data_IF_097457202411
#
_entry.id   IF_097457202411
#
_cell.length_a   1.000
_cell.length_b   1.000
_cell.length_c   1.000
_cell.angle_alpha   90.00
_cell.angle_beta   90.00
_cell.angle_gamma   90.00
#
_symmetry.space_group_name_H-M   'P 1'
#
loop_
_entity.id
_entity.type
_entity.pdbx_description
1 polymer ?
#
# COMPACT_ATOMS: atom_id res chain seq x y z
N UNK A 1 -3.44 33.23 -7.20
CA UNK A 1 -3.04 32.40 -7.61
C UNK A 1 -2.01 31.44 -7.97
N UNK A 2 -0.87 32.36 -8.12
CA UNK A 2 0.62 32.07 -8.42
C UNK A 2 0.86 31.91 -7.23
N UNK A 3 0.67 32.76 -6.01
CA UNK A 3 1.39 32.63 -4.83
C UNK A 3 1.11 31.73 -3.83
N UNK A 4 -0.55 30.92 -4.12
CA UNK A 4 -0.80 29.89 -3.24
C UNK A 4 -0.29 28.63 -4.11
N UNK A 5 -0.43 28.66 -5.06
CA UNK A 5 0.62 27.58 -5.73
C UNK A 5 1.92 27.39 -5.31
N UNK A 6 2.79 28.28 -5.36
CA UNK A 6 4.02 28.31 -4.81
C UNK A 6 3.90 27.67 -3.28
N UNK A 7 3.25 28.70 -2.41
CA UNK A 7 2.74 27.85 -1.42
C UNK A 7 2.57 26.56 -1.07
N UNK A 8 1.89 25.86 -1.44
CA UNK A 8 1.14 24.60 -2.02
C UNK A 8 2.45 23.63 -2.22
N UNK A 9 3.30 24.08 -3.31
CA UNK A 9 4.56 23.41 -3.64
C UNK A 9 5.32 23.28 -2.90
N UNK A 10 6.06 24.41 -1.91
CA UNK A 10 6.92 24.35 -0.86
C UNK A 10 6.21 23.60 0.87
N UNK A 11 4.77 23.88 0.65
CA UNK A 11 4.41 22.92 1.81
C UNK A 11 4.65 21.47 1.07
N UNK A 12 4.29 20.99 0.08
CA UNK A 12 4.33 19.67 -0.03
C UNK A 12 5.89 18.79 -0.27
N UNK A 13 7.18 19.96 -0.66
CA UNK A 13 8.32 19.71 -1.04
C UNK A 13 8.55 19.90 0.89
N UNK A 14 8.18 20.44 1.48
CA UNK A 14 8.81 19.76 2.66
C UNK A 14 8.21 19.32 3.35
N UNK A 15 6.76 18.40 2.76
CA UNK A 15 5.89 17.00 3.84
C UNK A 15 6.83 16.04 3.59
N UNK A 16 7.50 16.15 1.78
CA UNK A 16 7.80 15.03 1.47
C UNK A 16 9.37 14.92 1.83
N UNK A 17 10.29 15.94 2.58
CA UNK A 17 11.18 15.67 2.85
C UNK A 17 10.99 15.40 4.34
N UNK A 18 10.06 16.10 4.82
CA UNK A 18 10.06 15.47 6.48
C UNK A 18 9.43 13.89 6.64
N UNK A 19 8.73 13.37 5.23
CA UNK A 19 7.88 12.29 5.16
C UNK A 19 9.55 11.27 5.02
N UNK A 20 10.50 11.81 4.04
CA UNK A 20 11.65 10.78 3.58
C UNK A 20 12.63 10.96 4.89
N UNK A 21 12.89 11.93 6.02
CA UNK A 21 13.83 11.50 6.79
C UNK A 21 13.05 11.47 7.83
N UNK A 22 11.50 11.43 8.17
CA UNK A 22 11.03 10.43 9.14
C UNK A 22 10.98 8.80 8.74
N UNK A 23 10.90 8.22 7.15
CA UNK A 23 11.03 7.09 6.80
C UNK A 23 12.57 6.45 7.01
N UNK A 24 13.60 7.72 6.63
CA UNK A 24 14.83 7.41 6.87
C UNK A 24 15.12 7.26 8.66
N UNK A 25 14.73 7.89 9.42
CA UNK A 25 15.00 7.93 10.47
C UNK A 25 14.28 6.61 11.02
N UNK A 26 12.87 6.07 11.10
CA UNK A 26 13.09 5.03 10.97
C UNK A 26 13.45 3.29 10.97
N UNK A 27 13.85 3.64 9.36
CA UNK A 27 14.61 2.77 8.98
C UNK A 27 15.94 2.81 9.48
N UNK A 28 16.78 3.70 10.00
CA UNK A 28 17.65 3.87 10.79
C UNK A 28 17.53 2.81 12.27
N UNK A 29 16.61 3.22 12.82
CA UNK A 29 16.12 2.86 13.78
C UNK A 29 15.81 1.65 14.09
N UNK A 30 15.10 0.86 13.28
CA UNK A 30 14.96 -0.46 12.88
C UNK A 30 15.88 -1.15 12.75
N UNK A 31 16.67 -0.76 11.85
CA UNK A 31 17.94 -1.46 11.90
C UNK A 31 19.08 -1.62 13.16
N UNK A 32 19.09 -0.40 14.03
CA UNK A 32 19.19 -0.35 15.36
C UNK A 32 18.75 -1.19 16.17
N UNK A 33 17.18 -1.40 16.14
CA UNK A 33 16.55 -1.42 16.84
C UNK A 33 16.65 -3.65 17.13
N UNK A 34 17.02 -3.77 15.53
CA UNK A 34 17.26 -5.34 15.69
C UNK A 34 18.44 -5.93 17.17
N UNK A 35 18.81 -4.78 17.24
CA UNK A 35 19.44 -5.23 19.10
C UNK A 35 18.65 -5.21 20.28
N UNK A 36 17.68 -4.60 19.88
CA UNK A 36 17.06 -4.50 21.34
C UNK A 36 15.57 -4.64 21.48
N UNK A 37 14.72 -5.53 21.96
CA UNK A 37 13.77 -5.95 22.25
C UNK A 37 12.38 -5.60 21.30
N UNK A 38 12.19 -6.81 20.56
CA UNK A 38 11.60 -6.68 19.63
C UNK A 38 10.14 -5.99 19.45
N UNK A 39 9.29 -6.32 20.83
CA UNK A 39 7.87 -5.81 21.23
C UNK A 39 8.17 -4.21 21.16
N UNK A 40 9.02 -3.27 21.67
CA UNK A 40 9.55 -2.19 21.82
C UNK A 40 9.46 -1.31 20.44
N UNK A 41 9.81 -2.25 19.48
CA UNK A 41 10.11 -2.13 18.06
C UNK A 41 8.28 -1.97 17.60
N UNK A 42 7.56 -2.35 17.87
CA UNK A 42 6.23 -2.60 16.91
C UNK A 42 5.47 -1.39 17.60
N UNK A 43 5.54 -1.35 18.95
CA UNK A 43 4.84 -0.13 19.91
C UNK A 43 5.01 1.53 19.53
N UNK A 44 6.83 1.10 19.38
CA UNK A 44 7.85 2.61 18.68
C UNK A 44 6.51 2.88 17.67
N UNK A 45 7.11 1.83 15.79
CA UNK A 45 6.02 2.22 14.78
C UNK A 45 4.70 2.51 15.20
N UNK A 46 3.85 1.92 15.86
CA UNK A 46 2.34 2.04 16.39
C UNK A 46 2.24 3.75 16.44
N UNK A 47 3.00 3.97 17.41
CA UNK A 47 2.78 5.58 18.28
C UNK A 47 3.89 6.47 16.86
N UNK A 48 4.32 6.16 16.18
CA UNK A 48 5.15 7.09 14.89
C UNK A 48 3.77 7.18 13.76
N UNK A 49 3.03 6.14 13.51
CA UNK A 49 2.16 6.16 12.71
C UNK A 49 0.91 6.89 12.97
N UNK A 50 0.64 6.79 14.18
CA UNK A 50 -0.58 7.59 15.02
C UNK A 50 0.41 8.96 14.79
N UNK A 51 1.29 9.33 15.22
CA UNK A 51 1.61 10.82 14.84
C UNK A 51 1.82 11.21 13.38
N UNK A 52 2.16 10.45 12.71
CA UNK A 52 2.17 11.13 11.41
C UNK A 52 0.08 11.21 10.52
N UNK A 53 -0.60 10.56 11.13
CA UNK A 53 -2.24 10.40 11.06
C UNK A 53 -2.34 12.23 11.33
N UNK A 54 -1.95 12.42 12.79
CA UNK A 54 -2.17 13.23 13.58
C UNK A 54 -1.95 14.66 12.70
N UNK A 55 -0.68 14.56 12.70
CA UNK A 55 0.24 15.48 11.81
C UNK A 55 -0.41 16.11 10.68
N UNK A 56 -1.23 14.87 9.77
CA UNK A 56 -1.22 14.95 8.36
C UNK A 56 -2.86 15.68 8.52
N UNK A 57 -3.54 15.18 9.95
CA UNK A 57 -5.07 15.65 9.70
C UNK A 57 -4.84 16.96 10.01
N UNK A 58 -4.22 17.52 11.12
CA UNK A 58 -3.49 18.70 11.53
C UNK A 58 -3.29 19.80 10.62
N UNK A 59 -2.29 19.39 9.44
CA UNK A 59 -1.94 20.00 8.64
C UNK A 59 -1.96 20.37 7.35
N UNK A 60 -2.93 19.28 6.98
CA UNK A 60 -3.55 19.44 5.15
C UNK A 60 -4.79 19.07 5.24
N UNK A 61 -6.01 19.86 4.53
CA UNK A 61 -7.38 19.96 4.64
C UNK A 61 -7.53 18.14 3.76
N UNK A 62 -7.33 17.06 4.13
CA UNK A 62 -7.83 15.79 3.97
C UNK A 62 -9.14 15.29 3.95
N UNK A 63 -9.84 16.16 5.15
CA UNK A 63 -10.78 15.72 5.57
C UNK A 63 -12.69 15.76 4.40
N UNK A 64 -11.65 16.40 3.41
CA UNK A 64 -12.53 16.45 1.56
C UNK A 64 -12.45 14.89 1.21
N UNK A 65 -11.34 13.94 1.19
CA UNK A 65 -11.66 13.35 0.79
C UNK A 65 -11.62 11.96 1.80
N UNK A 66 -12.20 12.01 3.08
CA UNK A 66 -13.11 11.20 3.64
C UNK A 66 -14.03 11.00 3.80
N UNK A 67 -14.53 11.59 2.36
CA UNK A 67 -16.21 11.18 2.23
C UNK A 67 -16.80 9.99 1.97
N UNK A 68 -17.69 9.40 2.11
CA UNK A 68 -18.63 8.19 1.67
C UNK A 68 -18.26 8.34 0.05
N UNK A 69 -17.43 6.67 -0.02
CA UNK A 69 -17.67 6.30 -1.56
C UNK A 69 -19.05 5.26 -1.57
N UNK A 70 -19.19 5.45 -3.11
CA UNK A 70 -20.29 4.44 -3.55
C UNK A 70 -19.77 2.63 -3.00
N UNK A 71 -20.85 2.40 -1.98
CA UNK A 71 -20.73 1.10 -1.74
C UNK A 71 -20.25 -0.36 -2.39
N UNK A 72 -20.54 -0.07 -4.07
CA UNK A 72 -20.14 -1.00 -4.82
C UNK A 72 -18.74 -0.89 -5.13
N UNK A 73 -17.86 0.47 -5.20
CA UNK A 73 -17.01 0.58 -5.12
C UNK A 73 -16.18 -0.16 -3.78
N UNK A 74 -16.43 0.17 -2.89
CA UNK A 74 -15.89 -0.11 -1.97
C UNK A 74 -15.93 -1.73 -1.77
N UNK A 75 -16.95 -2.52 -1.90
CA UNK A 75 -17.28 -3.79 -2.05
C UNK A 75 -16.41 -4.75 -3.37
N UNK A 76 -15.60 -4.02 -4.50
CA UNK A 76 -14.75 -4.45 -5.03
C UNK A 76 -13.08 -3.94 -4.86
N UNK A 77 -13.05 -3.65 -3.62
CA UNK A 77 -11.71 -3.39 -3.51
C UNK A 77 -10.97 -4.58 -3.02
N UNK A 78 -11.57 -5.26 -2.22
CA UNK A 78 -11.06 -6.39 -1.37
C UNK A 78 -10.63 -7.53 -2.62
N UNK A 79 -11.59 -7.98 -3.28
CA UNK A 79 -11.68 -8.25 -5.12
C UNK A 79 -10.24 -8.34 -5.97
N UNK A 80 -10.30 -6.78 -5.89
CA UNK A 80 -9.07 -6.36 -6.37
C UNK A 80 -7.66 -6.75 -5.88
N UNK A 81 -7.74 -6.30 -4.46
CA UNK A 81 -6.87 -6.32 -3.57
C UNK A 81 -5.96 -8.16 -4.06
N UNK A 82 -6.82 -8.93 -3.58
CA UNK A 82 -7.00 -10.29 -3.19
C UNK A 82 -6.18 -10.74 -5.20
N UNK A 83 -7.11 -10.41 -5.86
CA UNK A 83 -6.60 -10.78 -6.96
C UNK A 83 -5.05 -10.17 -7.51
N UNK A 84 -4.82 -9.43 -7.54
CA UNK A 84 -3.48 -9.04 -7.29
C UNK A 84 -2.62 -9.72 -6.32
N UNK A 85 -2.53 -9.51 -5.26
CA UNK A 85 -1.94 -10.58 -4.36
C UNK A 85 -1.31 -11.98 -5.14
N UNK A 86 -2.14 -12.26 -5.34
CA UNK A 86 -2.45 -13.72 -6.00
C UNK A 86 -1.78 -13.75 -7.30
N UNK A 87 -2.12 -13.17 -8.65
CA UNK A 87 -0.83 -12.83 -9.34
C UNK A 87 0.58 -12.47 -9.12
N UNK A 88 0.53 -11.59 -7.88
CA UNK A 88 2.10 -11.19 -7.72
C UNK A 88 2.81 -12.30 -7.03
N UNK A 89 1.91 -12.97 -6.13
CA UNK A 89 2.59 -14.45 -5.44
C UNK A 89 2.69 -15.57 -6.78
N UNK A 90 2.02 -15.40 -7.58
CA UNK A 90 2.08 -17.05 -8.70
C UNK A 90 3.29 -16.05 -9.64
N UNK A 91 3.61 -14.91 -10.03
CA UNK A 91 4.76 -14.63 -10.74
C UNK A 91 5.79 -15.14 -9.63
N UNK A 92 6.01 -14.33 -8.35
CA UNK A 92 7.24 -14.43 -7.56
C UNK A 92 7.56 -15.81 -7.37
N UNK A 93 6.72 -16.94 -7.36
CA UNK A 93 7.80 -18.46 -7.43
C UNK A 93 7.97 -18.90 -8.60
N UNK A 94 7.97 -18.10 -9.73
CA UNK A 94 8.85 -18.12 -11.33
C UNK A 94 9.93 -17.76 -11.60
N UNK A 95 9.70 -15.99 -10.50
CA UNK A 95 10.60 -15.24 -11.06
C UNK A 95 11.25 -14.86 -10.06
N UNK A 96 12.67 -15.22 -10.13
CA UNK A 96 13.37 -15.06 -8.93
C UNK A 96 13.77 -13.27 -8.53
N UNK A 97 13.54 -13.08 -8.14
CA UNK A 97 13.88 -10.95 -8.02
C UNK A 97 14.65 -10.73 -6.58
N UNK A 98 16.45 -10.67 -6.74
CA UNK A 98 17.25 -10.96 -5.87
C UNK A 98 16.46 -9.30 -4.15
N UNK A 99 16.18 -10.04 -3.48
CA UNK A 99 15.85 -9.34 -2.16
C UNK A 99 17.58 -8.40 -1.42
N UNK A 100 17.78 -7.32 -1.97
CA UNK A 100 18.72 -6.45 -1.89
C UNK A 100 19.19 -6.18 -0.52
N UNK A 101 17.91 -5.85 0.47
CA UNK A 101 17.97 -5.74 1.78
C UNK A 101 16.92 -6.96 2.26
N UNK A 102 17.51 -7.53 3.16
CA UNK A 102 16.45 -8.07 4.28
C UNK A 102 15.53 -8.49 4.66
N UNK A 103 14.21 -8.65 4.58
CA UNK A 103 13.27 -8.43 5.37
C UNK A 103 12.72 -7.89 6.49
N UNK A 104 13.32 -6.94 6.82
CA UNK A 104 13.27 -6.56 8.72
C UNK A 104 11.66 -7.09 9.02
N UNK A 105 10.65 -7.33 8.20
CA UNK A 105 9.05 -7.80 9.05
C UNK A 105 9.28 -9.18 9.37
N UNK A 106 9.84 -9.49 9.26
CA UNK A 106 10.16 -11.73 9.41
C UNK A 106 10.23 -11.41 10.90
N UNK A 107 11.28 -10.14 11.65
CA UNK A 107 12.00 -9.84 12.66
C UNK A 107 10.77 -9.51 13.78
N UNK A 108 9.32 -9.26 12.98
CA UNK A 108 8.60 -8.57 13.56
C UNK A 108 7.63 -9.37 14.53
N UNK A 109 7.08 -10.31 13.84
CA UNK A 109 6.01 -11.38 13.98
C UNK A 109 6.39 -12.39 14.91
N UNK A 110 6.60 -11.88 16.29
CA UNK A 110 6.39 -12.70 17.54
C UNK A 110 4.78 -12.38 17.99
N UNK A 111 4.58 -11.23 17.74
CA UNK A 111 3.22 -11.01 18.23
C UNK A 111 2.19 -10.74 16.94
N UNK A 112 1.46 -11.44 16.73
CA UNK A 112 0.63 -11.52 15.51
C UNK A 112 -0.55 -10.49 15.54
N UNK A 113 -1.23 -10.37 16.27
CA UNK A 113 -2.18 -9.03 17.05
C UNK A 113 -1.63 -7.71 16.56
N UNK A 114 -0.49 -7.67 17.21
CA UNK A 114 -0.10 -6.09 17.02
C UNK A 114 0.76 -5.94 16.11
N UNK A 115 1.19 -6.92 15.28
CA UNK A 115 1.87 -7.03 13.79
C UNK A 115 0.89 -6.61 12.85
N UNK A 116 -0.58 -7.52 13.21
CA UNK A 116 -1.78 -6.89 12.10
C UNK A 116 -2.58 -5.93 12.41
N UNK A 117 -2.52 -5.07 13.45
CA UNK A 117 -3.01 -4.04 13.96
C UNK A 117 -2.07 -2.87 13.23
N UNK A 118 -1.05 -2.79 13.84
CA UNK A 118 0.20 -2.10 13.32
C UNK A 118 0.29 -1.77 11.54
N UNK A 119 0.76 -2.63 10.94
CA UNK A 119 1.56 -3.07 9.52
C UNK A 119 -0.04 -3.45 8.53
N UNK A 120 -0.90 -4.41 9.15
CA UNK A 120 -2.44 -4.69 8.25
C UNK A 120 -3.18 -3.47 8.29
N UNK A 121 -3.13 -2.53 9.28
CA UNK A 121 -4.41 -1.62 9.36
C UNK A 121 -3.95 0.02 9.46
N UNK A 122 -2.87 0.30 11.07
CA UNK A 122 -2.32 1.61 10.43
C UNK A 122 -1.82 2.22 9.84
N UNK A 123 -0.56 1.29 9.41
CA UNK A 123 0.52 1.50 8.44
C UNK A 123 -0.19 2.15 6.54
N UNK A 124 -0.68 1.11 6.38
CA UNK A 124 -1.40 1.45 4.94
C UNK A 124 -2.64 2.86 5.02
N UNK A 125 -3.13 3.14 6.25
CA UNK A 125 -4.07 4.26 6.28
C UNK A 125 -3.12 5.08 6.49
N UNK A 126 -1.99 5.58 7.47
CA UNK A 126 -1.34 6.50 7.27
C UNK A 126 -0.65 6.74 5.93
N UNK A 127 0.04 5.59 5.00
CA UNK A 127 0.42 5.96 3.87
C UNK A 127 -0.47 6.17 2.76
N UNK A 128 -1.87 6.23 2.67
CA UNK A 128 -2.78 6.37 1.94
C UNK A 128 -3.00 7.81 2.12
N UNK A 129 -3.11 8.43 3.59
CA UNK A 129 -3.80 9.66 3.94
C UNK A 129 -2.48 10.62 3.11
N UNK A 130 -1.03 9.95 3.45
CA UNK A 130 0.08 10.66 2.95
C UNK A 130 0.10 10.76 1.31
N UNK A 131 0.40 9.70 0.67
CA UNK A 131 0.77 9.65 -0.72
C UNK A 131 -0.80 9.90 -1.28
N UNK A 132 -2.43 9.51 -1.18
CA UNK A 132 -3.16 9.94 -2.00
C UNK A 132 -3.92 11.16 -1.47
N UNK A 133 -3.72 11.44 -0.34
CA UNK A 133 -4.23 12.61 0.34
C UNK A 133 -3.58 13.75 0.31
N UNK A 134 -2.24 13.93 0.45
CA UNK A 134 -1.49 14.59 0.40
C UNK A 134 -0.69 15.35 -1.00
N UNK A 135 -0.23 14.20 -1.50
CA UNK A 135 1.03 13.77 -2.63
C UNK A 135 0.04 13.92 -3.43
N UNK A 136 -0.61 12.98 -4.04
CA UNK A 136 -1.66 13.02 -5.56
C UNK A 136 -2.80 14.57 -5.26
N UNK A 137 -3.28 14.64 -4.31
CA UNK A 137 -4.33 15.37 -4.09
C UNK A 137 -3.28 16.63 -4.36
N UNK A 138 -2.56 17.40 -3.33
CA UNK A 138 -1.98 18.50 -4.48
C UNK A 138 -1.73 18.77 -5.49
N UNK A 139 -1.20 17.66 -6.14
CA UNK A 139 -1.05 17.68 -7.82
C UNK A 139 -1.83 17.55 -8.37
N UNK A 140 -3.28 16.95 -8.32
CA UNK A 140 -4.14 17.09 -9.31
C UNK A 140 -5.23 18.98 -8.85
N UNK A 141 -4.74 19.11 -7.53
CA UNK A 141 -5.35 20.40 -7.44
C UNK A 141 -4.13 21.71 -8.14
N UNK A 142 -3.21 21.10 -8.41
CA UNK A 142 -2.51 22.03 -9.36
C UNK A 142 -2.03 22.00 -10.87
N UNK A 143 -3.63 21.24 -11.36
CA UNK A 143 -3.92 20.72 -12.34
C UNK A 143 -3.02 19.73 -13.58
N UNK A 144 -1.80 18.93 -12.98
CA UNK A 144 -1.37 18.03 -13.28
C UNK A 144 -1.96 17.34 -14.06
N UNK A 145 -1.33 16.68 -14.93
CA UNK A 145 -2.44 15.53 -15.72
C UNK A 145 -2.23 14.66 -14.86
N UNK A 146 -4.00 13.98 -14.62
CA UNK A 146 -4.28 12.66 -13.91
C UNK A 146 -2.95 11.41 -14.09
N UNK A 147 -2.90 11.01 -15.00
CA UNK A 147 -2.00 9.84 -15.14
C UNK A 147 -0.37 10.14 -14.49
N UNK A 148 0.09 11.27 -14.91
CA UNK A 148 1.53 11.99 -14.48
C UNK A 148 1.16 11.94 -12.95
N UNK A 149 0.22 12.49 -11.97
CA UNK A 149 -0.05 12.84 -10.79
C UNK A 149 -0.05 11.57 -10.06
N UNK A 150 -0.09 10.63 -10.79
CA UNK A 150 -0.74 9.23 -10.69
C UNK A 150 1.06 8.34 -10.60
N UNK A 151 1.26 8.62 -11.38
CA UNK A 151 2.52 8.40 -11.16
C UNK A 151 3.59 8.64 -10.90
N UNK A 152 3.46 9.89 -10.45
CA UNK A 152 4.72 10.53 -9.56
C UNK A 152 4.39 9.82 -7.93
N UNK A 153 2.83 10.23 -7.53
CA UNK A 153 2.42 9.76 -6.09
C UNK A 153 2.84 7.98 -6.34
N UNK A 154 2.86 7.21 -7.12
CA UNK A 154 2.88 5.89 -6.95
C UNK A 154 4.60 5.83 -6.94
N UNK A 155 5.56 6.18 -7.74
CA UNK A 155 6.73 6.34 -8.10
C UNK A 155 7.08 6.72 -6.78
N UNK A 156 7.22 7.55 -5.61
CA UNK A 156 7.37 8.00 -4.44
C UNK A 156 6.95 7.09 -3.62
N UNK A 157 5.72 6.43 -3.59
CA UNK A 157 5.60 4.95 -2.70
C UNK A 157 6.01 4.08 -2.97
N UNK A 158 6.61 3.65 -4.07
CA UNK A 158 6.93 2.52 -4.55
C UNK A 158 8.74 2.42 -3.74
N UNK A 159 9.07 3.16 -4.26
CA UNK A 159 10.59 3.56 -3.90
C UNK A 159 11.43 3.55 -2.37
N UNK A 160 10.33 4.46 -1.72
CA UNK A 160 10.50 4.69 0.17
C UNK A 160 10.96 2.84 0.57
N UNK A 161 10.16 1.84 -0.28
CA UNK A 161 9.96 0.11 0.47
C UNK A 161 11.56 -0.24 0.41
N UNK A 162 12.61 0.29 -0.52
CA UNK A 162 13.75 -0.31 -0.70
C UNK A 162 14.48 -1.50 -0.61
N UNK A 163 12.83 -2.32 -1.22
CA UNK A 163 13.07 -3.62 -1.34
C UNK A 163 12.80 -3.65 -2.73
N UNK A 164 13.17 -4.43 -3.84
CA UNK A 164 13.27 -4.23 -5.46
C UNK A 164 11.36 -5.29 -5.19
N UNK A 165 11.35 -6.70 -4.28
CA UNK A 165 9.95 -6.91 -4.87
C UNK A 165 8.62 -6.48 -4.09
N UNK A 166 9.50 -5.53 -2.87
CA UNK A 166 7.70 -5.19 -2.44
C UNK A 166 7.79 -3.39 -3.19
N UNK A 167 9.08 -3.09 -3.65
CA UNK A 167 9.00 -1.83 -4.58
C UNK A 167 7.83 -2.34 -6.01
N UNK A 168 7.99 -3.26 -6.95
CA UNK A 168 7.42 -3.74 -7.73
C UNK A 168 5.73 -3.79 -7.11
N UNK A 169 5.41 -4.82 -6.01
CA UNK A 169 3.99 -4.54 -5.63
C UNK A 169 3.70 -3.80 -4.98
N UNK A 170 4.10 -2.42 -4.68
CA UNK A 170 3.50 -1.34 -4.22
C UNK A 170 3.65 -0.49 -5.37
N UNK A 171 4.14 -0.55 -6.19
CA UNK A 171 3.91 0.14 -7.68
C UNK A 171 2.98 -0.40 -8.90
N UNK A 172 2.09 -1.32 -8.62
CA UNK A 172 1.35 -2.24 -8.96
C UNK A 172 -0.02 -1.62 -8.43
N UNK A 173 0.06 -1.74 -6.87
CA UNK A 173 -1.13 -1.66 -6.30
C UNK A 173 -1.20 0.41 -5.92
N UNK A 174 -0.23 0.71 -6.20
CA UNK A 174 0.18 2.84 -5.92
C UNK A 174 -0.65 2.78 -7.36
N UNK A 175 -0.69 2.32 -8.29
CA UNK A 175 -1.36 2.62 -9.72
C UNK A 175 -2.79 3.13 -9.25
N UNK A 176 -3.09 1.23 -8.79
CA UNK A 176 -4.44 0.96 -8.86
C UNK A 176 -5.31 2.03 -7.07
N UNK A 177 -4.71 1.96 -6.61
CA UNK A 177 -5.44 2.94 -5.24
C UNK A 177 -5.38 4.25 -5.81
N UNK A 178 -4.20 4.99 -6.55
CA UNK A 178 -4.35 6.30 -7.01
C UNK A 178 -5.43 6.37 -8.47
N UNK A 179 -5.64 5.69 -9.08
CA UNK A 179 -6.73 5.46 -10.18
C UNK A 179 -7.99 5.50 -9.27
N UNK A 180 -7.85 4.67 -8.34
CA UNK A 180 -9.50 4.50 -7.74
C UNK A 180 -9.40 6.20 -6.42
N UNK A 181 -8.71 6.77 -6.22
CA UNK A 181 -8.54 8.03 -5.31
C UNK A 181 -8.87 8.71 -6.69
N UNK A 182 -8.31 8.71 -7.71
CA UNK A 182 -8.82 9.56 -8.92
C UNK A 182 -10.00 9.98 -9.23
N UNK A 183 -10.77 8.95 -9.91
CA UNK A 183 -12.31 8.27 -9.93
C UNK A 183 -13.01 8.92 -8.98
N UNK A 184 -13.22 8.40 -7.64
CA UNK A 184 -14.02 8.61 -6.49
C UNK A 184 -13.89 10.11 -5.53
N UNK A 185 -12.52 10.52 -5.97
CA UNK A 185 -12.19 11.76 -5.01
C UNK A 185 -12.14 11.34 -3.28
N UNK A 186 -12.46 10.06 -3.24
CA UNK A 186 -12.26 9.37 -1.84
C UNK A 186 -11.30 8.58 -1.64
N UNK A 187 -10.48 8.53 -0.30
CA UNK A 187 -9.16 7.67 -0.02
C UNK A 187 -9.91 6.44 0.58
N UNK A 188 -10.93 5.95 0.77
CA UNK A 188 -11.31 5.10 1.16
C UNK A 188 -11.49 3.62 0.59
N UNK A 189 -11.91 3.92 -1.14
CA UNK A 189 -11.05 2.67 -1.88
C UNK A 189 -9.54 2.54 -1.55
N UNK A 190 -8.71 3.47 -1.55
CA UNK A 190 -7.26 2.81 -1.60
C UNK A 190 -7.21 2.69 -0.18
N UNK A 191 -7.85 3.06 1.05
CA UNK A 191 -7.52 2.71 2.15
C UNK A 191 -7.73 1.06 2.30
N UNK A 192 -9.15 0.48 1.67
CA UNK A 192 -9.47 -1.22 1.71
C UNK A 192 -8.86 -1.36 0.94
N UNK A 193 -8.52 -1.42 -0.56
CA UNK A 193 -7.40 -1.85 -1.12
C UNK A 193 -6.63 -2.53 -0.96
N UNK A 194 -5.47 -1.52 0.48
CA UNK A 194 -3.84 -1.62 0.74
C UNK A 194 -4.17 -2.52 1.80
N UNK A 195 -4.96 -2.13 2.62
CA UNK A 195 -5.65 -2.64 4.38
C UNK A 195 -6.12 -4.26 3.84
N UNK A 196 -6.38 -4.13 2.72
CA UNK A 196 -6.95 -6.16 2.10
C UNK A 196 -5.73 -6.62 2.06
N UNK A 197 -4.59 -6.45 1.41
CA UNK A 197 -3.62 -6.01 0.57
C UNK A 197 -2.32 -6.63 2.26
N UNK A 198 -2.51 -5.58 3.37
CA UNK A 198 -1.45 -6.12 4.24
C UNK A 198 -1.89 -7.03 5.37
N UNK A 199 -3.14 -6.95 5.63
CA UNK A 199 -4.00 -8.16 6.65
C UNK A 199 -4.02 -9.61 6.05
N UNK A 200 -4.18 -9.54 4.50
CA UNK A 200 -3.77 -11.20 3.67
C UNK A 200 -2.61 -11.51 3.88
N UNK A 201 -1.45 -10.58 3.55
CA UNK A 201 -0.23 -11.06 3.99
C UNK A 201 0.33 -11.41 5.37
N UNK A 202 -0.50 -10.90 6.29
CA UNK A 202 -0.29 -11.15 7.60
C UNK A 202 -0.83 -12.03 7.99
N UNK A 203 -2.20 -12.98 7.41
CA UNK A 203 -2.88 -13.61 7.53
C UNK A 203 -1.71 -15.13 6.98
N UNK A 204 -1.45 -14.64 6.28
CA UNK A 204 -0.28 -15.97 4.95
C UNK A 204 0.78 -16.16 6.44
N UNK A 205 1.13 -15.38 6.80
CA UNK A 205 2.53 -15.28 7.44
C UNK A 205 1.92 -15.86 8.97
N UNK A 206 1.30 -15.69 9.04
CA UNK A 206 0.96 -16.58 10.63
C UNK A 206 -0.01 -17.54 10.38
N UNK A 207 -0.19 -17.78 9.47
CA UNK A 207 -1.47 -19.16 9.31
C UNK A 207 -0.35 -20.08 8.97
N UNK A 208 -0.68 -21.53 8.44
CA UNK A 208 0.01 -22.56 7.72
C UNK A 208 -0.47 -22.95 6.18
N UNK A 209 -0.96 -21.92 5.82
CA UNK A 209 -1.51 -21.56 4.07
C UNK A 209 -0.56 -21.96 3.13
N UNK A 210 0.75 -21.66 4.30
CA UNK A 210 1.58 -21.90 3.05
C UNK A 210 2.07 -23.60 3.01
N UNK A 211 1.10 -24.62 3.32
CA UNK A 211 1.61 -25.49 3.53
C UNK A 211 0.81 -26.43 2.85
N UNK A 212 -0.51 -25.70 1.92
CA UNK A 212 -1.51 -26.33 1.57
C UNK A 212 -1.13 -26.54 -0.05
N UNK A 213 -0.10 -26.51 -0.74
CA UNK A 213 0.96 -26.94 -1.43
C UNK A 213 1.86 -28.33 -1.26
N UNK A 214 1.96 -28.12 0.35
CA UNK A 214 2.81 -30.06 -0.04
C UNK A 214 2.19 -30.77 -0.03
N UNK A 215 3.44 -31.63 -1.00
CA UNK A 215 2.70 -33.08 -1.69
C UNK A 215 2.53 -32.69 -3.49
N UNK A 216 1.86 -31.30 -3.09
CA UNK A 216 1.65 -31.20 -4.92
C UNK A 216 2.99 -31.69 -5.96
N UNK A 217 3.12 -32.68 -6.97
CA UNK A 217 3.72 -32.33 -8.26
C UNK A 217 4.01 -31.00 -9.00
N UNK A 218 4.96 -30.91 -9.66
CA UNK A 218 5.30 -29.63 -10.22
C UNK A 218 4.17 -29.08 -11.06
N UNK A 219 3.60 -30.32 -12.01
CA UNK A 219 2.80 -29.93 -12.78
C UNK A 219 1.43 -29.96 -12.57
N UNK A 220 1.06 -30.54 -11.18
CA UNK A 220 -0.20 -30.26 -10.56
C UNK A 220 -0.35 -28.36 -10.13
N UNK A 221 0.86 -28.07 -9.44
CA UNK A 221 1.57 -26.84 -9.25
C UNK A 221 0.84 -25.81 -10.12
N UNK A 222 1.84 -26.12 -11.61
CA UNK A 222 1.53 -25.32 -12.78
C UNK A 222 -0.01 -25.14 -12.73
N UNK A 223 -0.48 -26.30 -13.07
CA UNK A 223 -2.09 -25.89 -13.48
C UNK A 223 -2.74 -25.46 -13.08
N UNK A 224 -2.77 -25.29 -11.60
CA UNK A 224 -3.38 -24.49 -10.58
C UNK A 224 -2.99 -22.81 -10.78
N UNK A 225 -1.43 -22.75 -10.68
CA UNK A 225 -1.23 -21.48 -10.76
C UNK A 225 -1.39 -20.99 -12.47
N UNK A 226 -2.12 -21.59 -12.91
CA UNK A 226 -2.21 -21.05 -14.51
C UNK A 226 -3.72 -20.60 -14.49
N UNK A 227 -4.82 -21.67 -14.01
CA UNK A 227 -6.19 -21.75 -13.31
C UNK A 227 -6.30 -20.11 -12.46
N UNK A 228 -5.80 -19.73 -11.75
CA UNK A 228 -5.42 -18.80 -10.64
C UNK A 228 -5.15 -17.63 -11.68
N UNK A 229 -4.44 -17.48 -12.47
CA UNK A 229 -3.94 -16.38 -13.24
C UNK A 229 -5.34 -16.08 -13.68
N UNK A 230 -5.67 -16.82 -15.00
CA UNK A 230 -7.18 -16.88 -15.55
C UNK A 230 -7.42 -16.47 -15.06
N UNK A 231 -8.58 -17.03 -13.64
CA UNK A 231 -9.70 -16.28 -12.71
C UNK A 231 -9.55 -15.04 -12.32
N UNK A 232 -8.23 -14.54 -11.98
CA UNK A 232 -7.77 -13.37 -11.19
C UNK A 232 -7.78 -12.33 -12.58
N UNK A 233 -7.37 -12.53 -13.73
CA UNK A 233 -7.63 -11.78 -14.97
C UNK A 233 -9.11 -11.42 -15.20
N UNK A 234 -9.78 -12.84 -15.20
CA UNK A 234 -11.17 -12.33 -15.54
C UNK A 234 -12.02 -11.76 -14.65
N UNK A 235 -11.77 -11.50 -12.99
CA UNK A 235 -12.32 -10.77 -11.93
C UNK A 235 -11.59 -9.51 -12.14
N UNK A 236 -10.48 -9.41 -12.23
CA UNK A 236 -10.12 -7.64 -12.70
C UNK A 236 -10.76 -7.01 -13.59
N UNK A 237 -10.77 -7.69 -14.69
CA UNK A 237 -11.07 -7.16 -15.61
C UNK A 237 -12.96 -6.95 -15.68
N UNK A 238 -13.27 -7.63 -14.92
CA UNK A 238 -14.66 -7.41 -15.05
C UNK A 238 -15.14 -6.01 -13.78
N UNK A 239 -14.58 -6.50 -12.51
CA UNK A 239 -14.44 -5.46 -11.60
C UNK A 239 -14.22 -3.78 -11.57
N UNK A 240 -12.75 -3.78 -13.19
CA UNK A 240 -12.81 -2.52 -13.59
C UNK A 240 -13.65 -1.99 -14.38
N UNK A 241 -14.17 -2.99 -15.39
CA UNK A 241 -14.98 -2.89 -16.38
C UNK A 241 -16.10 -1.73 -15.11
N UNK A 242 -16.84 -2.86 -14.24
CA UNK A 242 -18.01 -2.29 -13.56
C UNK A 242 -17.85 -0.94 -12.92
N UNK A 243 -16.93 -1.01 -12.08
CA UNK A 243 -15.67 0.43 -11.39
C UNK A 243 -15.87 1.86 -12.49
N UNK A 244 -16.26 1.45 -13.43
CA UNK A 244 -15.80 2.61 -14.94
C UNK A 244 -17.36 3.17 -14.71
N UNK A 245 -18.13 1.92 -15.23
CA UNK A 245 -19.57 1.81 -15.47
C UNK A 245 -20.31 2.93 -14.66
N UNK A 246 -19.64 3.10 -13.24
CA UNK A 246 -20.46 3.51 -12.08
C UNK A 246 -20.14 5.05 -12.06
N UNK A 247 -21.10 6.04 -13.33
CA UNK A 247 -20.86 7.11 -13.09
C UNK A 247 -22.68 7.94 -13.30
#
# INVERSE_FOLDING_TARGET
>A
MKKELLAGTKGLVTTLMVAMVVVCIFQLFSAIGNFANRNNYVLSHSVFVIAIITWILYRYSIKNYLKKCPIKIALYCPIIAISILVLLSVFGTYIYIPNLFENAVTSIAQNALLCTITLGLLQPIAEEMLFRGVVLGCLLKGKTNPWIAIGISTFIFSIIHLNLTQMISAAIFGMIAGWLFYKTRSLWPSIIIHTTNNLSCCVWSFTSLSTITYGMTKEQLLIIHILLVIICIVVLSLTIKRITSVH
#
